data_IF_090924295464
#
_entry.id   IF_090924295464
#
_cell.length_a   1.000
_cell.length_b   1.000
_cell.length_c   1.000
_cell.angle_alpha   90.00
_cell.angle_beta   90.00
_cell.angle_gamma   90.00
#
_symmetry.space_group_name_H-M   'P 1'
#
loop_
_entity.id
_entity.type
_entity.pdbx_description
1 polymer ?
#
# COMPACT_ATOMS: atom_id res chain seq x y z
N UNK A 1 -0.93 -5.99 -17.26
CA UNK A 1 -2.12 -5.72 -17.53
C UNK A 1 -2.70 -4.07 -17.86
N UNK A 2 -3.26 -4.20 -19.37
CA UNK A 2 -3.60 -2.70 -19.86
C UNK A 2 -4.84 -3.11 -20.26
N UNK A 3 -5.37 -1.78 -19.53
CA UNK A 3 -6.95 -2.11 -20.31
C UNK A 3 -6.90 -0.98 -21.85
N UNK A 4 -8.10 -1.41 -22.49
CA UNK A 4 -8.32 -0.70 -23.84
C UNK A 4 -8.20 0.74 -23.67
N UNK A 5 -8.69 1.54 -22.84
CA UNK A 5 -9.05 2.57 -22.38
C UNK A 5 -7.69 3.32 -21.78
N UNK A 6 -7.15 3.28 -20.86
CA UNK A 6 -6.32 3.79 -20.36
C UNK A 6 -4.68 3.16 -19.46
N UNK A 7 -4.03 3.48 -18.88
CA UNK A 7 -3.27 3.22 -17.95
C UNK A 7 -3.10 2.34 -16.20
N UNK A 8 -2.66 1.46 -16.16
CA UNK A 8 -3.27 0.83 -14.76
C UNK A 8 -1.54 0.94 -14.28
N UNK A 9 -1.12 1.00 -13.09
CA UNK A 9 -0.45 0.60 -12.00
C UNK A 9 -0.36 0.38 -11.09
N UNK A 10 0.23 -0.66 -10.34
CA UNK A 10 0.19 -1.23 -8.73
C UNK A 10 0.78 -0.69 -8.10
N UNK A 11 0.38 0.01 -7.16
CA UNK A 11 1.23 0.39 -6.23
C UNK A 11 1.23 -0.75 -4.73
N UNK A 12 1.74 -1.20 -4.48
CA UNK A 12 2.45 -2.36 -3.31
C UNK A 12 2.81 -1.35 -2.24
N UNK A 13 2.23 -0.80 -1.35
CA UNK A 13 2.40 0.01 -0.13
C UNK A 13 2.88 -1.14 1.08
N UNK A 14 4.47 -2.14 0.50
CA UNK A 14 4.84 -3.06 1.93
C UNK A 14 5.32 -2.34 3.19
N UNK A 15 4.91 -1.99 3.84
CA UNK A 15 4.87 -1.29 5.06
C UNK A 15 4.78 -2.35 6.14
N UNK A 16 5.90 -2.82 6.86
CA UNK A 16 5.25 -3.88 8.45
C UNK A 16 4.99 -3.49 8.76
N UNK A 17 4.00 -4.99 9.36
CA UNK A 17 2.91 -5.29 10.15
C UNK A 17 2.80 -4.29 11.36
N UNK A 18 3.76 -4.54 11.73
CA UNK A 18 4.42 -4.05 13.13
C UNK A 18 4.53 -2.85 13.43
N UNK A 19 5.22 -1.87 12.55
CA UNK A 19 4.83 -0.43 11.99
C UNK A 19 3.06 -0.05 12.21
N UNK A 20 2.19 -0.41 11.09
CA UNK A 20 0.83 -0.18 10.92
C UNK A 20 -0.02 -0.31 12.40
N UNK A 21 0.95 -1.38 13.20
CA UNK A 21 -0.06 -2.06 14.53
C UNK A 21 0.31 -0.55 15.16
N UNK A 22 1.68 -0.34 15.35
CA UNK A 22 2.50 1.19 16.12
C UNK A 22 1.28 2.23 15.79
N UNK A 23 1.03 2.57 15.09
CA UNK A 23 0.94 4.04 13.72
C UNK A 23 -0.89 3.62 14.15
N UNK A 24 -1.02 3.01 14.50
CA UNK A 24 -2.68 2.73 14.44
C UNK A 24 -3.41 3.85 15.68
N UNK A 25 -3.70 5.04 15.21
CA UNK A 25 -4.76 5.75 15.75
C UNK A 25 -6.27 5.53 16.01
N UNK A 26 -6.47 4.62 15.67
CA UNK A 26 -7.88 4.40 15.86
C UNK A 26 -8.19 3.16 16.37
N UNK A 27 -7.01 2.65 16.48
CA UNK A 27 -7.56 1.17 17.37
C UNK A 27 -7.66 0.12 16.81
N UNK A 28 -8.05 -0.02 15.53
CA UNK A 28 -8.44 -1.21 14.64
C UNK A 28 -7.89 -2.50 14.87
N UNK A 29 -6.68 -2.24 14.66
CA UNK A 29 -5.92 -3.32 14.88
C UNK A 29 -6.26 -4.34 16.42
N UNK A 30 -6.13 -2.70 17.66
CA UNK A 30 -6.14 -3.78 18.98
C UNK A 30 -7.73 -4.55 18.73
N UNK A 31 -8.50 -3.68 18.56
CA UNK A 31 -10.29 -4.29 18.19
C UNK A 31 -9.76 -5.83 17.21
N UNK A 32 -9.71 -6.27 16.13
CA UNK A 32 -9.37 -6.95 15.49
C UNK A 32 -8.69 -8.30 16.19
N UNK A 33 -7.65 -7.72 16.55
CA UNK A 33 -6.85 -8.83 18.10
C UNK A 33 -7.37 -9.10 19.34
N UNK A 34 -8.53 -8.31 19.80
CA UNK A 34 -9.59 -8.95 20.93
C UNK A 34 -10.94 -9.68 20.15
N UNK A 35 -11.26 -9.60 19.10
CA UNK A 35 -11.92 -10.87 18.15
C UNK A 35 -13.55 -10.12 18.02
N UNK A 36 -12.93 -8.49 18.49
CA UNK A 36 -14.41 -7.47 18.28
C UNK A 36 -14.51 -7.39 16.30
N UNK A 37 -13.10 -7.89 15.41
CA UNK A 37 -13.89 -7.27 14.57
C UNK A 37 -13.30 -8.94 13.97
N UNK A 38 -14.08 -9.58 12.59
CA UNK A 38 -13.88 -10.84 12.25
C UNK A 38 -12.78 -10.87 10.89
N UNK A 39 -12.32 -11.19 10.32
CA UNK A 39 -11.77 -11.19 8.53
C UNK A 39 -10.76 -9.72 8.60
N UNK A 40 -9.89 -9.85 9.80
CA UNK A 40 -9.03 -8.66 9.12
C UNK A 40 -7.69 -9.01 8.62
N UNK A 41 -7.81 -8.32 7.53
CA UNK A 41 -6.26 -8.49 6.85
C UNK A 41 -5.00 -8.41 7.69
N UNK A 42 -3.61 -9.48 7.28
CA UNK A 42 -2.48 -9.18 8.34
C UNK A 42 -3.17 -9.86 10.62
N UNK A 43 -3.87 -9.69 10.40
CA UNK A 43 -4.36 -10.61 11.67
C UNK A 43 -5.34 -12.10 11.64
N UNK A 44 -6.29 -12.08 10.93
CA UNK A 44 -7.11 -13.37 10.71
C UNK A 44 -7.10 -13.83 9.60
N UNK A 45 -7.22 -12.56 8.31
CA UNK A 45 -6.76 -13.24 7.23
C UNK A 45 -5.41 -13.01 6.47
N UNK A 46 -4.66 -13.72 5.60
CA UNK A 46 -3.41 -13.85 4.98
C UNK A 46 -3.45 -12.05 4.47
N UNK A 47 -2.07 -11.56 4.26
CA UNK A 47 -2.03 -10.55 3.11
C UNK A 47 -1.82 -11.39 1.75
N UNK A 48 -1.83 -11.53 0.29
CA UNK A 48 -1.52 -11.75 -0.80
C UNK A 48 -0.82 -10.79 -1.17
N UNK A 49 0.75 -10.41 -1.09
CA UNK A 49 1.50 -9.61 -1.41
C UNK A 49 1.78 -9.57 -2.83
N UNK A 50 1.61 -8.87 -3.81
CA UNK A 50 1.67 -8.56 -5.83
C UNK A 50 2.68 -9.20 -5.76
N UNK A 51 2.89 -10.28 -6.40
CA UNK A 51 4.45 -10.28 -7.26
C UNK A 51 4.53 -9.75 -8.35
N UNK A 52 3.74 -8.80 -8.91
CA UNK A 52 3.86 -7.83 -10.28
C UNK A 52 3.90 -6.43 -9.69
N UNK A 53 3.75 -5.61 -8.76
CA UNK A 53 3.88 -4.23 -8.58
C UNK A 53 4.71 -3.67 -9.46
N UNK A 54 4.03 -2.85 -9.65
CA UNK A 54 4.90 -1.52 -10.89
C UNK A 54 5.34 -0.39 -10.21
N UNK A 55 5.53 -0.67 -8.77
CA UNK A 55 5.93 0.27 -7.70
C UNK A 55 5.97 -0.08 -6.42
N UNK A 56 7.01 -0.47 -5.51
CA UNK A 56 6.84 -1.15 -4.31
C UNK A 56 7.32 0.28 -3.19
N UNK A 57 7.01 0.56 -2.18
CA UNK A 57 7.08 1.23 -1.53
C UNK A 57 6.97 1.55 -0.21
N UNK A 58 7.39 1.53 1.14
CA UNK A 58 7.22 1.92 2.71
C UNK A 58 7.50 2.69 3.53
N UNK A 59 6.34 3.55 3.67
CA UNK A 59 6.26 4.31 5.21
C UNK A 59 6.70 4.33 6.19
N UNK A 60 8.08 3.20 6.37
CA UNK A 60 8.40 3.14 7.66
C UNK A 60 10.27 3.44 7.52
N UNK A 61 10.25 3.94 5.73
CA UNK A 61 11.36 4.17 5.17
C UNK A 61 11.81 5.17 4.47
N UNK A 62 10.27 5.79 4.09
CA UNK A 62 10.23 6.68 3.15
C UNK A 62 8.95 7.46 3.75
N UNK A 63 9.14 8.77 3.53
CA UNK A 63 8.43 10.17 3.74
C UNK A 63 7.63 10.02 2.50
N UNK A 64 6.23 10.22 2.91
CA UNK A 64 5.04 10.36 1.74
C UNK A 64 5.35 11.60 0.66
N UNK A 65 6.02 12.43 1.27
CA UNK A 65 6.24 13.22 -0.14
C UNK A 65 7.34 12.46 -1.32
N UNK A 66 8.25 11.82 -0.49
CA UNK A 66 8.75 10.66 -1.58
C UNK A 66 8.50 9.70 -2.22
N UNK A 67 7.55 9.24 -1.81
CA UNK A 67 6.40 8.13 -2.40
C UNK A 67 5.75 8.36 -3.06
N UNK A 68 5.02 10.03 -2.94
CA UNK A 68 4.54 10.56 -4.17
C UNK A 68 5.42 11.00 -5.32
N UNK A 69 5.99 11.73 -4.86
CA UNK A 69 7.13 12.17 -6.28
C UNK A 69 7.24 10.70 -7.18
N UNK A 70 7.87 9.48 -6.16
CA UNK A 70 7.92 8.33 -7.20
C UNK A 70 7.14 7.98 -8.12
N UNK A 71 5.87 8.07 -7.78
CA UNK A 71 4.67 8.12 -8.51
C UNK A 71 4.03 8.90 -9.32
N UNK A 72 4.78 10.50 -9.11
CA UNK A 72 4.75 11.32 -10.12
C UNK A 72 5.57 11.37 -11.40
N UNK A 73 7.12 10.87 -11.04
CA UNK A 73 7.99 10.08 -11.85
C UNK A 73 7.73 9.43 -12.70
N UNK A 74 7.05 8.85 -12.74
CA UNK A 74 6.59 6.93 -13.25
C UNK A 74 5.40 7.48 -14.06
N UNK A 75 4.78 8.38 -13.82
CA UNK A 75 3.81 8.86 -14.58
C UNK A 75 3.81 9.86 -15.74
N UNK A 76 4.64 10.74 -15.17
CA UNK A 76 5.60 11.71 -16.09
C UNK A 76 6.14 11.11 -17.07
N UNK A 77 7.17 9.73 -16.95
CA UNK A 77 8.15 9.27 -17.72
C UNK A 77 7.14 8.56 -18.80
N UNK A 78 5.88 8.11 -18.29
CA UNK A 78 4.91 7.27 -19.02
C UNK A 78 4.07 8.26 -20.23
N UNK A 79 3.84 9.64 -19.79
CA UNK A 79 3.40 10.87 -20.66
C UNK A 79 2.02 11.18 -20.41
N UNK A 80 2.01 10.41 -18.98
CA UNK A 80 0.15 10.92 -18.34
C UNK A 80 0.32 12.37 -17.77
N UNK A 81 1.35 13.09 -17.24
CA UNK A 81 1.42 13.85 -16.57
C UNK A 81 2.60 14.91 -17.03
N UNK A 82 2.50 16.59 -17.54
CA UNK A 82 3.33 17.28 -18.16
C UNK A 82 2.76 18.42 -18.09
#
# INVERSE_FOLDING_TARGET
>A
HVETYGGFYLIHVNTPLDYCIKTDRRGIYKKAQSGEIKNFTGVDDPYEAPVDADIVVDVSKQCVSEICHQIVLVLEKDGYIG
#
